data_IF_446529125053
#
_entry.id   IF_446529125053
#
_cell.length_a   1.000
_cell.length_b   1.000
_cell.length_c   1.000
_cell.angle_alpha   90.00
_cell.angle_beta   90.00
_cell.angle_gamma   90.00
#
_symmetry.space_group_name_H-M   'P 1'
#
loop_
_entity.id
_entity.type
_entity.pdbx_description
1 polymer ?
#
# COMPACT_ATOMS: atom_id res chain seq x y z
N UNK A 1 -74.64 5.50 59.47
CA UNK A 1 -74.09 6.68 59.17
C UNK A 1 -73.83 7.17 57.92
N UNK A 2 -74.32 8.72 57.28
CA UNK A 2 -74.01 8.82 55.55
C UNK A 2 -72.98 8.90 54.82
N UNK A 3 -72.79 8.72 53.85
CA UNK A 3 -73.77 8.83 52.53
C UNK A 3 -72.81 10.25 51.55
N UNK A 4 -72.20 10.03 50.82
CA UNK A 4 -72.25 10.92 49.14
C UNK A 4 -71.51 12.28 49.48
N UNK A 5 -70.79 12.57 48.29
CA UNK A 5 -70.65 14.03 47.45
C UNK A 5 -69.66 14.69 47.79
N UNK A 6 -69.35 15.66 46.59
CA UNK A 6 -68.71 16.24 45.57
C UNK A 6 -67.95 16.63 44.80
N UNK A 7 -67.38 15.97 43.89
CA UNK A 7 -66.89 16.91 42.55
C UNK A 7 -66.63 18.54 42.78
N UNK A 8 -65.49 19.11 42.43
CA UNK A 8 -65.25 20.46 41.17
C UNK A 8 -64.30 19.87 40.61
N UNK A 9 -63.98 20.35 39.53
CA UNK A 9 -62.85 20.22 38.02
C UNK A 9 -62.20 21.49 38.71
N UNK A 10 -61.08 22.23 38.45
CA UNK A 10 -61.13 21.93 36.85
C UNK A 10 -58.90 23.79 37.39
N UNK A 11 -58.77 23.58 36.61
CA UNK A 11 -57.82 23.62 34.99
C UNK A 11 -56.36 23.00 34.91
N UNK A 12 -55.89 23.12 33.88
CA UNK A 12 -54.59 22.67 33.59
C UNK A 12 -53.83 24.17 32.94
N UNK A 13 -52.30 23.72 33.23
CA UNK A 13 -51.60 24.06 31.58
C UNK A 13 -50.29 22.64 31.24
N UNK A 14 -50.75 22.82 30.49
CA UNK A 14 -49.72 21.56 29.35
C UNK A 14 -48.03 22.04 29.73
N UNK A 15 -46.96 21.11 30.34
CA UNK A 15 -45.62 21.04 29.34
C UNK A 15 -45.30 19.95 29.31
N UNK A 16 -45.27 19.90 28.02
CA UNK A 16 -44.15 18.96 27.20
C UNK A 16 -43.31 17.67 27.47
N UNK A 17 -43.79 16.15 27.51
CA UNK A 17 -42.44 15.58 27.62
C UNK A 17 -41.72 15.60 26.78
N UNK A 18 -40.00 15.61 27.44
CA UNK A 18 -38.74 15.27 26.37
C UNK A 18 -38.50 13.94 26.07
N UNK A 19 -38.95 13.34 25.06
CA UNK A 19 -38.19 12.33 24.38
C UNK A 19 -37.30 11.94 24.70
N UNK A 20 -36.75 11.21 25.60
CA UNK A 20 -35.25 10.61 26.07
C UNK A 20 -34.75 10.18 24.58
N UNK A 21 -33.67 10.55 24.04
CA UNK A 21 -32.86 9.82 22.70
C UNK A 21 -31.82 9.58 23.26
N UNK A 22 -32.06 7.87 23.25
CA UNK A 22 -30.82 7.05 24.30
C UNK A 22 -29.55 6.96 23.08
N UNK A 23 -28.81 7.74 22.89
CA UNK A 23 -27.65 7.61 22.40
C UNK A 23 -26.88 6.63 22.89
N UNK A 24 -26.72 5.37 22.31
CA UNK A 24 -26.20 4.03 22.37
C UNK A 24 -25.17 4.62 21.36
N UNK A 25 -23.73 5.03 22.27
CA UNK A 25 -22.38 5.21 22.17
C UNK A 25 -22.26 3.31 21.56
N UNK A 26 -22.13 3.33 20.34
CA UNK A 26 -21.58 1.89 19.88
C UNK A 26 -19.65 1.84 20.84
N UNK A 27 -19.36 0.74 21.36
CA UNK A 27 -17.94 1.05 21.62
C UNK A 27 -17.10 0.89 20.10
N UNK A 28 -16.27 1.40 20.35
CA UNK A 28 -15.08 1.15 19.24
C UNK A 28 -14.75 -0.14 19.56
N UNK A 29 -15.43 -1.31 18.92
CA UNK A 29 -15.13 -2.80 18.69
C UNK A 29 -13.92 -3.01 17.85
N UNK A 30 -12.61 -3.07 19.16
CA UNK A 30 -11.41 -3.88 17.96
C UNK A 30 -12.29 -5.19 18.04
N UNK A 31 -13.03 -5.93 16.75
CA UNK A 31 -13.41 -7.20 16.43
C UNK A 31 -12.58 -8.06 16.50
N UNK A 32 -12.27 -9.03 17.03
CA UNK A 32 -11.72 -10.36 16.56
C UNK A 32 -12.12 -10.33 15.06
N UNK A 33 -10.96 -10.73 14.34
CA UNK A 33 -11.07 -10.55 12.72
C UNK A 33 -11.99 -11.64 12.03
N UNK A 34 -13.37 -11.78 12.52
CA UNK A 34 -14.52 -11.86 11.63
C UNK A 34 -14.70 -11.79 10.58
N UNK A 35 -14.27 -12.83 10.03
CA UNK A 35 -14.10 -13.13 8.36
C UNK A 35 -15.37 -12.64 7.94
N UNK A 36 -16.82 -11.81 8.16
CA UNK A 36 -17.79 -11.73 8.34
C UNK A 36 -17.57 -10.82 6.65
N UNK A 37 -18.83 -10.80 5.31
CA UNK A 37 -18.55 -10.49 4.21
C UNK A 37 -20.32 -9.89 5.04
N UNK A 38 -19.54 -8.82 4.04
CA UNK A 38 -21.43 -8.31 3.46
C UNK A 38 -21.56 -8.10 2.29
N UNK A 39 -22.79 -7.83 1.87
CA UNK A 39 -23.22 -8.09 0.54
C UNK A 39 -24.18 -6.46 0.31
N UNK A 40 -23.78 -5.68 -0.37
CA UNK A 40 -24.53 -4.35 -0.94
C UNK A 40 -24.82 -3.96 -1.98
N UNK A 41 -25.58 -2.92 -2.23
CA UNK A 41 -25.57 -2.34 -4.04
C UNK A 41 -24.94 -1.04 -3.80
N UNK A 42 -24.20 -1.13 -4.89
CA UNK A 42 -23.40 0.49 -4.98
C UNK A 42 -23.85 1.12 -6.19
N UNK A 43 -25.07 1.88 -6.09
CA UNK A 43 -25.38 2.39 -7.58
C UNK A 43 -25.99 1.60 -8.33
N UNK A 44 -25.72 0.68 -9.27
CA UNK A 44 -26.83 -0.13 -10.28
C UNK A 44 -25.83 -1.86 -9.84
N UNK A 45 -24.27 -1.13 -9.08
CA UNK A 45 -23.55 -2.68 -9.05
C UNK A 45 -24.00 -3.58 -7.63
N UNK A 46 -23.77 -4.89 -7.62
CA UNK A 46 -24.20 -5.74 -6.47
C UNK A 46 -22.38 -5.46 -6.18
N UNK A 47 -21.98 -5.25 -4.69
CA UNK A 47 -20.69 -5.68 -4.57
C UNK A 47 -20.42 -6.57 -3.70
N UNK A 48 -19.63 -7.62 -2.83
CA UNK A 48 -19.41 -8.26 -1.65
C UNK A 48 -17.91 -8.24 -1.36
N UNK A 49 -17.92 -8.44 0.16
CA UNK A 49 -16.38 -7.78 0.29
C UNK A 49 -16.60 -8.19 2.01
N UNK A 50 -15.34 -7.85 3.00
CA UNK A 50 -14.86 -7.98 4.20
C UNK A 50 -15.02 -6.27 4.41
N UNK A 51 -15.68 -5.47 5.67
CA UNK A 51 -15.34 -4.11 6.01
C UNK A 51 -13.82 -4.25 6.59
N UNK A 52 -13.35 -2.94 6.33
CA UNK A 52 -12.30 -2.71 6.78
C UNK A 52 -12.24 -1.48 7.70
N UNK A 53 -12.97 -0.31 7.46
CA UNK A 53 -13.22 0.60 8.11
C UNK A 53 -14.73 1.22 7.66
N UNK A 54 -15.80 1.46 8.41
CA UNK A 54 -16.80 2.21 8.72
C UNK A 54 -17.05 3.55 9.45
N UNK A 55 -17.21 4.36 8.57
CA UNK A 55 -17.62 5.72 9.13
C UNK A 55 -18.66 6.50 8.89
N UNK A 56 -19.01 7.74 9.71
CA UNK A 56 -20.30 8.60 8.75
C UNK A 56 -19.70 8.92 7.22
N UNK A 57 -18.51 9.42 7.17
CA UNK A 57 -18.39 9.93 5.94
C UNK A 57 -17.66 9.26 4.73
N UNK A 58 -17.04 7.89 5.30
CA UNK A 58 -15.86 6.92 4.28
C UNK A 58 -16.66 5.43 5.07
N UNK A 59 -16.67 4.53 3.62
CA UNK A 59 -16.46 3.32 4.33
C UNK A 59 -15.43 2.68 3.37
N UNK A 60 -14.57 1.33 3.54
CA UNK A 60 -13.84 0.70 2.99
C UNK A 60 -13.74 -0.82 3.14
N UNK A 61 -13.98 -1.08 1.87
CA UNK A 61 -14.67 -2.97 1.69
C UNK A 61 -13.52 -3.50 1.11
N UNK A 62 -12.91 -4.65 2.05
CA UNK A 62 -11.91 -5.57 0.63
C UNK A 62 -12.60 -6.71 0.14
N UNK A 63 -12.68 -6.38 -1.39
CA UNK A 63 -13.11 -7.36 -1.74
C UNK A 63 -12.51 -9.15 -1.97
N UNK A 64 -13.38 -10.04 -2.32
CA UNK A 64 -12.73 -11.01 -2.26
C UNK A 64 -11.25 -11.15 -3.52
N UNK A 65 -11.03 -10.35 -4.28
CA UNK A 65 -9.90 -10.41 -5.35
C UNK A 65 -8.93 -9.40 -4.80
N UNK A 66 -9.17 -8.87 -3.83
CA UNK A 66 -7.85 -7.93 -3.12
C UNK A 66 -8.36 -6.70 -3.19
N UNK A 67 -9.13 -6.12 -4.28
CA UNK A 67 -9.57 -4.75 -4.32
C UNK A 67 -9.60 -4.17 -3.38
N UNK A 68 -9.12 -2.74 -2.74
CA UNK A 68 -10.15 -2.08 -1.49
C UNK A 68 -11.19 -0.91 -2.26
N UNK A 69 -12.77 -1.21 -1.83
CA UNK A 69 -13.64 -0.44 -2.59
C UNK A 69 -13.55 1.00 -1.35
N UNK A 70 -13.50 2.18 -1.71
CA UNK A 70 -13.26 3.55 -1.19
C UNK A 70 -15.23 4.22 -1.62
N UNK A 71 -15.80 4.27 -0.48
CA UNK A 71 -17.30 5.13 -1.44
C UNK A 71 -17.41 5.87 0.02
N UNK A 72 -18.51 6.70 0.07
CA UNK A 72 -18.82 7.35 0.94
C UNK A 72 -20.54 6.45 1.56
N UNK A 73 -20.81 6.19 2.67
CA UNK A 73 -21.34 4.96 3.78
C UNK A 73 -22.76 5.50 2.66
N UNK A 74 -23.56 6.45 2.35
CA UNK A 74 -24.80 6.56 2.01
C UNK A 74 -24.86 6.00 0.46
N UNK A 75 -23.78 5.99 -0.62
CA UNK A 75 -23.99 5.06 -1.47
C UNK A 75 -24.55 3.82 -1.85
N UNK A 76 -23.94 3.52 -0.66
CA UNK A 76 -24.65 1.75 -0.31
C UNK A 76 -26.34 1.69 0.06
N UNK A 77 -26.69 0.62 -0.38
CA UNK A 77 -28.39 0.35 0.09
C UNK A 77 -28.34 -1.00 0.36
N UNK A 78 -29.37 -1.50 1.11
CA UNK A 78 -29.48 -3.26 0.90
C UNK A 78 -27.89 -3.95 1.41
N UNK A 79 -27.75 -3.45 2.78
CA UNK A 79 -26.24 -3.93 2.79
C UNK A 79 -27.07 -4.96 4.26
N UNK A 80 -26.20 -5.84 3.71
CA UNK A 80 -27.07 -7.40 4.87
C UNK A 80 -25.61 -8.04 4.89
N UNK A 81 -25.56 -9.12 6.15
CA UNK A 81 -24.37 -9.88 6.03
C UNK A 81 -24.52 -11.36 5.11
N UNK A 82 -23.48 -11.60 4.55
CA UNK A 82 -23.52 -12.54 3.52
C UNK A 82 -23.82 -14.13 4.46
N UNK A 83 -24.12 -15.13 3.86
CA UNK A 83 -24.31 -16.25 4.43
C UNK A 83 -23.05 -16.93 3.99
N UNK A 84 -22.05 -16.35 3.00
CA UNK A 84 -20.89 -17.21 2.81
C UNK A 84 -19.63 -16.07 3.77
N UNK A 85 -18.75 -16.97 4.25
CA UNK A 85 -17.51 -16.44 4.98
C UNK A 85 -16.70 -15.14 3.43
N UNK A 86 -16.02 -14.34 4.34
CA UNK A 86 -14.80 -13.73 2.93
C UNK A 86 -14.18 -15.01 2.95
N UNK A 87 -13.51 -15.13 1.47
CA UNK A 87 -12.82 -15.75 1.03
C UNK A 87 -12.16 -15.23 -0.23
N UNK A 88 -11.06 -14.97 0.40
CA UNK A 88 -9.97 -14.87 -1.04
C UNK A 88 -9.85 -15.31 -1.91
N UNK A 89 -10.21 -15.26 -3.35
CA UNK A 89 -9.80 -15.82 -4.36
C UNK A 89 -8.36 -16.83 -4.77
N UNK A 90 -8.65 -17.91 -5.53
CA UNK A 90 -7.49 -18.19 -5.31
C UNK A 90 -7.30 -17.77 -7.09
N UNK A 91 -5.82 -18.30 -7.76
CA UNK A 91 -5.48 -17.92 -8.64
C UNK A 91 -6.15 -18.45 -10.16
N UNK A 92 -7.04 -19.68 -9.40
CA UNK A 92 -7.95 -20.61 -10.66
C UNK A 92 -9.43 -19.78 -10.53
N UNK A 93 -9.63 -19.06 -9.57
CA UNK A 93 -10.43 -17.84 -9.59
C UNK A 93 -10.91 -16.56 -10.47
N UNK A 94 -9.61 -16.14 -10.01
CA UNK A 94 -9.35 -14.88 -10.20
C UNK A 94 -9.49 -14.97 -11.59
N UNK A 95 -8.63 -15.66 -12.25
CA UNK A 95 -8.18 -15.77 -13.59
C UNK A 95 -9.27 -15.83 -14.99
N UNK A 96 -10.47 -16.66 -14.31
CA UNK A 96 -12.09 -16.54 -15.39
C UNK A 96 -12.23 -15.02 -15.03
N UNK A 97 -12.24 -14.27 -13.87
CA UNK A 97 -12.49 -12.70 -13.52
C UNK A 97 -11.84 -11.84 -14.22
N UNK A 98 -10.43 -12.40 -14.35
CA UNK A 98 -9.63 -11.33 -15.50
C UNK A 98 -10.15 -11.09 -16.74
N UNK A 99 -9.96 -12.65 -17.32
CA UNK A 99 -10.75 -12.85 -18.83
C UNK A 99 -12.12 -12.26 -19.18
N UNK A 100 -12.69 -12.16 -18.20
CA UNK A 100 -13.92 -11.13 -18.22
C UNK A 100 -14.27 -9.94 -17.96
N UNK A 101 -13.12 -9.43 -17.36
CA UNK A 101 -12.71 -7.90 -16.65
C UNK A 101 -12.39 -7.28 -18.27
N UNK A 102 -11.25 -8.49 -18.84
CA UNK A 102 -10.29 -7.00 -19.95
C UNK A 102 -10.66 -7.95 -21.72
N UNK A 103 -11.44 -9.04 -21.66
CA UNK A 103 -12.14 -9.74 -22.79
C UNK A 103 -10.84 -10.15 -23.91
N UNK A 104 -11.36 -10.75 -25.01
CA UNK A 104 -11.06 -11.55 -25.52
C UNK A 104 -9.41 -11.14 -26.68
N UNK A 105 -9.38 -9.85 -26.55
CA UNK A 105 -7.75 -8.69 -26.95
C UNK A 105 -6.32 -9.68 -25.76
N UNK A 106 -7.24 -10.31 -24.56
CA UNK A 106 -6.13 -10.30 -23.57
C UNK A 106 -6.14 -11.87 -23.21
N UNK A 107 -4.59 -12.55 -23.05
CA UNK A 107 -4.66 -13.86 -22.66
C UNK A 107 -4.05 -13.70 -20.90
N UNK A 108 -4.55 -14.67 -20.01
CA UNK A 108 -4.10 -14.65 -18.34
C UNK A 108 -3.23 -15.93 -17.93
N UNK A 109 -1.77 -15.54 -17.67
CA UNK A 109 -1.25 -16.21 -17.14
C UNK A 109 -1.07 -16.71 -16.14
N UNK A 110 -0.42 -16.84 -15.21
CA UNK A 110 -0.26 -17.65 -13.53
C UNK A 110 1.16 -19.16 -13.30
N UNK A 111 1.87 -17.89 -12.66
CA UNK A 111 3.20 -19.02 -12.17
C UNK A 111 3.43 -18.08 -10.95
N UNK A 112 3.34 -19.80 -9.81
CA UNK A 112 3.59 -19.55 -8.11
C UNK A 112 2.44 -18.51 -7.89
N UNK A 113 2.71 -17.41 -7.40
CA UNK A 113 2.22 -15.66 -6.03
C UNK A 113 1.19 -15.15 -7.71
N UNK A 114 1.81 -14.99 -8.81
CA UNK A 114 1.24 -14.29 -9.72
C UNK A 114 0.08 -14.71 -10.81
N UNK A 115 -0.59 -14.08 -10.94
CA UNK A 115 -1.36 -14.09 -12.08
C UNK A 115 -1.29 -13.09 -12.97
N UNK A 116 -1.20 -12.79 -13.84
CA UNK A 116 -0.77 -12.07 -15.23
C UNK A 116 -1.64 -11.73 -16.51
N UNK A 117 -2.70 -10.89 -16.40
CA UNK A 117 -3.01 -10.14 -18.11
C UNK A 117 -2.06 -9.49 -18.33
N UNK A 118 -2.07 -10.47 -19.93
CA UNK A 118 -1.33 -9.52 -21.15
C UNK A 118 -1.92 -9.69 -22.42
N UNK A 119 -1.19 -8.63 -23.68
CA UNK A 119 -1.67 -8.79 -24.98
C UNK A 119 -1.54 -10.16 -25.60
N UNK A 120 -2.83 -10.86 -26.41
CA UNK A 120 -2.98 -11.83 -26.66
C UNK A 120 -2.25 -12.56 -27.80
N UNK A 121 -1.17 -13.65 -27.22
CA UNK A 121 -0.57 -14.04 -28.43
C UNK A 121 0.84 -13.55 -28.08
N UNK A 122 1.14 -12.55 -26.68
CA UNK A 122 2.69 -12.16 -26.01
C UNK A 122 3.36 -13.61 -26.29
N UNK A 123 4.57 -13.82 -26.10
CA UNK A 123 4.99 -14.98 -25.89
C UNK A 123 5.91 -15.05 -24.73
N UNK A 124 6.11 -13.40 -24.01
CA UNK A 124 6.95 -13.49 -22.83
C UNK A 124 5.87 -13.99 -21.54
N UNK A 125 7.32 -14.61 -20.74
CA UNK A 125 7.17 -15.30 -19.34
C UNK A 125 6.50 -14.49 -18.66
N UNK A 126 6.00 -13.31 -18.91
CA UNK A 126 5.59 -12.69 -17.55
C UNK A 126 5.12 -12.97 -15.91
N UNK A 127 4.30 -13.57 -16.02
CA UNK A 127 3.96 -13.97 -14.65
C UNK A 127 5.28 -15.29 -14.06
N UNK A 128 5.70 -15.41 -14.37
CA UNK A 128 7.42 -16.33 -14.01
C UNK A 128 8.43 -15.58 -13.88
N UNK A 129 8.21 -13.77 -14.58
CA UNK A 129 9.62 -13.12 -14.47
C UNK A 129 8.86 -12.70 -12.98
N UNK A 130 7.64 -11.64 -12.69
CA UNK A 130 6.72 -11.92 -11.82
C UNK A 130 7.09 -12.39 -10.22
N UNK A 131 7.11 -13.53 -10.38
CA UNK A 131 7.07 -14.70 -9.32
C UNK A 131 8.45 -15.27 -8.98
N UNK A 132 9.17 -14.48 -10.03
CA UNK A 132 10.62 -14.47 -9.85
C UNK A 132 11.25 -13.34 -9.15
N UNK A 133 10.99 -12.12 -9.49
CA UNK A 133 11.21 -11.06 -8.43
C UNK A 133 10.46 -11.26 -6.96
N UNK A 134 9.23 -11.85 -6.62
CA UNK A 134 8.96 -12.24 -5.31
C UNK A 134 9.60 -13.14 -4.80
N UNK A 135 10.15 -13.85 -5.11
CA UNK A 135 11.24 -15.13 -4.84
C UNK A 135 12.51 -14.07 -4.12
N UNK A 136 12.74 -13.70 -5.15
CA UNK A 136 14.37 -12.36 -5.08
C UNK A 136 13.87 -11.72 -4.01
N UNK A 137 12.99 -10.92 -3.47
CA UNK A 137 12.22 -9.99 -2.41
C UNK A 137 12.26 -10.45 -1.21
N UNK A 138 11.74 -11.99 -1.19
CA UNK A 138 11.31 -12.62 0.15
C UNK A 138 12.79 -13.02 0.72
N UNK A 139 13.72 -13.38 -0.52
CA UNK A 139 15.42 -14.29 -0.16
C UNK A 139 16.10 -12.61 0.40
N UNK A 140 15.59 -11.28 -0.05
CA UNK A 140 16.47 -10.30 -0.03
C UNK A 140 16.12 -9.72 1.75
N UNK A 141 15.17 -10.09 2.35
CA UNK A 141 14.25 -10.13 3.82
C UNK A 141 14.51 -10.97 4.56
N UNK A 142 14.39 -12.38 4.38
CA UNK A 142 15.29 -13.44 4.99
C UNK A 142 16.40 -13.70 5.46
N UNK A 143 17.29 -13.74 4.29
CA UNK A 143 18.66 -12.73 4.53
C UNK A 143 19.13 -11.94 5.50
N UNK A 144 18.04 -11.25 5.66
CA UNK A 144 18.51 -10.35 6.41
C UNK A 144 17.68 -10.00 8.28
N UNK A 145 17.37 -11.39 8.23
CA UNK A 145 16.60 -11.65 9.53
C UNK A 145 14.80 -10.99 9.64
N UNK A 146 14.64 -10.33 8.20
CA UNK A 146 13.31 -9.85 8.59
C UNK A 146 12.12 -11.02 8.24
N UNK A 147 11.07 -10.94 9.12
CA UNK A 147 10.58 -12.16 8.87
C UNK A 147 9.20 -11.40 7.54
N UNK A 148 8.95 -12.21 7.09
CA UNK A 148 7.58 -11.91 5.71
C UNK A 148 6.21 -13.00 5.97
N UNK A 149 4.97 -12.31 5.75
CA UNK A 149 4.05 -12.93 5.45
C UNK A 149 3.57 -13.28 4.08
N UNK A 150 2.71 -14.41 3.92
CA UNK A 150 2.44 -15.32 2.88
C UNK A 150 1.35 -13.99 1.94
N UNK A 151 1.39 -13.61 1.13
CA UNK A 151 0.09 -13.10 0.35
C UNK A 151 -1.40 -13.63 0.76
N UNK A 152 -2.38 -12.95 1.08
CA UNK A 152 -3.93 -13.84 1.45
C UNK A 152 -4.32 -13.35 -0.15
N UNK A 153 -4.02 -12.92 -0.94
CA UNK A 153 -4.54 -12.86 -2.29
C UNK A 153 -3.33 -12.98 -3.54
N UNK A 154 -3.46 -14.11 -4.97
CA UNK A 154 -3.10 -13.77 -5.74
C UNK A 154 -2.49 -12.40 -6.38
N UNK A 155 -0.96 -12.22 -6.52
CA UNK A 155 -0.99 -11.03 -6.72
C UNK A 155 -1.05 -10.29 -8.01
N UNK A 156 -1.59 -9.51 -8.57
CA UNK A 156 -2.22 -9.21 -9.85
C UNK A 156 -1.14 -8.21 -10.57
N UNK A 157 -0.19 -8.72 -12.09
CA UNK A 157 0.03 -7.61 -12.52
C UNK A 157 -0.59 -7.37 -14.14
N UNK A 158 -0.83 -6.35 -14.51
CA UNK A 158 -1.67 -6.12 -15.62
C UNK A 158 -0.62 -5.56 -16.60
N UNK A 159 -0.12 -6.04 -18.24
CA UNK A 159 0.69 -5.45 -18.93
C UNK A 159 0.17 -5.06 -20.33
N UNK A 160 -0.40 -4.12 -20.57
CA UNK A 160 -1.42 -2.95 -21.41
C UNK A 160 -0.51 -2.99 -22.87
N UNK A 161 -0.87 -2.64 -24.28
CA UNK A 161 -0.46 -3.55 -25.05
C UNK A 161 0.21 -2.01 -25.77
N UNK A 162 0.23 -1.29 -25.63
CA UNK A 162 0.88 0.60 -25.58
C UNK A 162 0.47 1.77 -24.44
N UNK A 163 1.48 2.56 -24.66
CA UNK A 163 1.29 3.92 -23.94
C UNK A 163 -0.31 4.61 -23.78
N UNK A 164 -0.82 4.85 -25.03
CA UNK A 164 -2.45 5.16 -24.99
C UNK A 164 -3.07 4.34 -23.85
N UNK A 165 -3.06 3.19 -24.27
CA UNK A 165 -3.99 1.62 -23.37
C UNK A 165 -3.60 1.77 -21.75
N UNK A 166 -2.40 2.45 -21.32
CA UNK A 166 -2.33 2.06 -20.32
C UNK A 166 -2.51 3.53 -19.83
N UNK A 167 -2.46 4.71 -20.63
CA UNK A 167 -2.98 5.96 -20.34
C UNK A 167 -4.50 6.39 -19.75
N UNK A 168 -4.87 5.22 -20.67
CA UNK A 168 -6.63 4.96 -20.76
C UNK A 168 -7.14 4.21 -19.03
N UNK A 169 -6.49 3.02 -18.86
CA UNK A 169 -6.32 2.36 -17.81
C UNK A 169 -6.51 3.06 -16.68
N UNK A 170 -5.23 3.81 -16.73
CA UNK A 170 -4.65 4.72 -15.16
C UNK A 170 -5.68 5.83 -15.10
N UNK A 171 -6.30 6.52 -16.03
CA UNK A 171 -7.47 7.27 -15.45
C UNK A 171 -8.79 6.88 -15.89
N UNK A 172 -8.91 5.70 -15.50
CA UNK A 172 -10.16 4.50 -15.29
C UNK A 172 -9.95 4.18 -13.46
N UNK A 173 -8.34 3.90 -13.13
CA UNK A 173 -8.25 3.58 -12.11
C UNK A 173 -7.92 4.89 -11.34
N UNK A 174 -9.01 6.13 -11.64
CA UNK A 174 -8.13 7.46 -11.27
C UNK A 174 -6.79 7.49 -10.41
N UNK A 175 -5.39 6.59 -11.18
CA UNK A 175 -4.16 7.03 -10.78
C UNK A 175 -3.55 7.95 -10.89
N UNK A 176 -3.19 8.90 -9.60
CA UNK A 176 -2.15 10.01 -10.27
C UNK A 176 -0.44 9.63 -10.79
N UNK A 177 -0.34 9.41 -11.91
CA UNK A 177 0.53 9.29 -12.34
C UNK A 177 2.19 10.60 -12.30
N UNK A 178 3.15 9.72 -11.74
CA UNK A 178 4.12 10.46 -12.19
C UNK A 178 4.40 11.22 -13.50
N UNK A 179 5.10 12.43 -13.88
CA UNK A 179 5.67 12.62 -15.54
C UNK A 179 6.20 11.37 -16.16
N UNK A 180 6.46 10.77 -17.55
CA UNK A 180 6.62 9.69 -18.06
C UNK A 180 7.34 8.25 -16.80
N UNK A 181 5.89 8.35 -16.44
CA UNK A 181 5.42 6.90 -15.78
C UNK A 181 5.27 5.99 -17.10
N UNK A 182 5.55 4.42 -16.92
CA UNK A 182 5.44 3.66 -17.73
C UNK A 182 4.72 2.61 -16.86
N UNK A 183 4.41 2.68 -15.42
CA UNK A 183 4.39 1.91 -14.81
C UNK A 183 4.09 2.28 -13.18
N UNK A 184 2.55 1.91 -12.50
CA UNK A 184 2.36 2.32 -11.08
C UNK A 184 1.99 0.68 -11.04
N UNK A 185 1.94 0.45 -8.95
CA UNK A 185 1.47 0.11 -8.48
C UNK A 185 0.28 0.50 -7.52
N UNK A 186 -1.13 -0.14 -7.72
CA UNK A 186 -2.43 0.93 -7.09
C UNK A 186 -2.40 0.09 -5.83
N UNK A 187 -2.12 1.16 -4.60
CA UNK A 187 -2.93 0.52 -2.88
C UNK A 187 -4.76 0.02 -2.99
N UNK A 188 -5.46 0.62 -4.10
CA UNK A 188 -6.75 0.47 -4.12
C UNK A 188 -6.73 -1.14 -4.60
N UNK A 189 -6.03 -1.36 -5.38
CA UNK A 189 -7.13 -2.29 -6.80
C UNK A 189 -6.09 -3.44 -6.20
N UNK A 190 -4.93 -3.34 -5.62
CA UNK A 190 -3.91 -4.22 -5.24
C UNK A 190 -2.84 -5.18 -6.61
N UNK A 191 -3.08 -3.69 -7.53
CA UNK A 191 -2.39 -4.38 -8.77
C UNK A 191 -1.10 -3.76 -9.39
N UNK A 192 -0.32 -3.85 -9.60
CA UNK A 192 0.63 -3.58 -10.76
C UNK A 192 0.14 -3.71 -11.92
N UNK A 193 0.03 -2.17 -12.77
CA UNK A 193 -0.43 -1.64 -14.25
C UNK A 193 0.96 -1.13 -15.11
N UNK A 194 1.23 -1.92 -16.04
CA UNK A 194 2.88 -1.30 -16.81
C UNK A 194 2.10 -1.16 -18.62
N UNK A 195 2.66 -0.59 -19.46
CA UNK A 195 2.65 -1.34 -20.99
C UNK A 195 3.81 -1.92 -21.32
N UNK A 196 3.63 -2.74 -22.30
CA UNK A 196 4.66 -2.92 -23.45
C UNK A 196 5.66 -2.33 -23.95
N UNK A 197 6.63 -1.90 -23.63
CA UNK A 197 7.52 -0.71 -23.90
C UNK A 197 8.53 -1.94 -24.74
N UNK A 198 8.61 -3.19 -24.73
CA UNK A 198 9.78 -3.92 -25.84
C UNK A 198 10.82 -4.50 -24.76
N UNK A 199 11.19 -4.13 -23.57
CA UNK A 199 11.92 -4.90 -23.22
C UNK A 199 11.79 -5.44 -21.88
N UNK A 200 10.73 -6.14 -22.28
CA UNK A 200 10.15 -7.59 -21.13
C UNK A 200 10.08 -7.39 -19.61
N UNK A 201 10.29 -8.50 -19.16
CA UNK A 201 10.00 -8.70 -17.66
C UNK A 201 10.92 -7.55 -16.63
N UNK A 202 11.96 -7.40 -17.08
CA UNK A 202 13.40 -7.54 -16.72
C UNK A 202 13.79 -5.58 -16.30
N UNK A 203 13.03 -4.54 -16.92
CA UNK A 203 13.20 -3.28 -16.48
C UNK A 203 12.98 -2.81 -15.19
N UNK A 204 13.80 -1.46 -15.05
CA UNK A 204 13.83 -1.06 -13.59
C UNK A 204 12.39 -0.85 -12.76
N UNK A 205 11.21 -0.34 -13.77
CA UNK A 205 10.83 0.37 -13.22
C UNK A 205 9.55 -0.89 -12.71
N UNK A 206 9.32 -2.04 -14.00
CA UNK A 206 9.11 -3.46 -13.62
C UNK A 206 9.17 -3.63 -11.94
N UNK A 207 10.21 -3.60 -11.98
CA UNK A 207 10.98 -4.44 -10.48
C UNK A 207 10.50 -3.22 -9.14
N UNK A 208 10.27 -1.57 -9.72
CA UNK A 208 9.94 -1.06 -8.83
C UNK A 208 8.40 -1.38 -8.19
N UNK A 209 7.65 -2.05 -9.06
CA UNK A 209 6.21 -1.42 -9.13
C UNK A 209 6.07 -3.03 -8.51
N UNK A 210 6.70 -3.73 -8.53
CA UNK A 210 6.31 -5.63 -8.28
C UNK A 210 6.60 -5.35 -6.49
N UNK A 211 8.43 -4.28 -6.12
CA UNK A 211 8.71 -4.79 -4.96
C UNK A 211 7.61 -3.56 -4.14
N UNK A 212 7.13 -2.87 -4.47
CA UNK A 212 5.85 -2.51 -3.57
C UNK A 212 4.78 -3.13 -3.33
N UNK A 213 4.29 -3.76 -4.88
CA UNK A 213 3.26 -5.11 -4.74
C UNK A 213 3.65 -6.04 -3.33
N UNK A 214 4.85 -6.56 -3.98
CA UNK A 214 4.74 -7.41 -2.55
C UNK A 214 5.08 -6.67 -1.45
N UNK A 215 6.10 -5.77 -1.20
CA UNK A 215 6.22 -5.11 0.48
C UNK A 215 4.83 -4.91 1.06
N UNK A 216 3.86 -4.49 0.27
CA UNK A 216 2.18 -4.35 0.68
C UNK A 216 1.18 -5.48 0.98
N UNK A 217 1.91 -6.69 0.44
CA UNK A 217 1.37 -7.55 0.50
C UNK A 217 2.10 -8.87 1.22
N UNK A 218 3.36 -8.76 2.07
CA UNK A 218 4.18 -9.46 2.29
C UNK A 218 4.31 -8.99 4.28
N UNK A 219 3.85 -7.92 4.43
CA UNK A 219 3.62 -6.99 5.74
C UNK A 219 5.12 -6.36 6.53
N UNK A 220 6.12 -6.03 4.84
CA UNK A 220 6.57 -4.76 4.94
C UNK A 220 6.06 -3.46 5.23
N UNK A 221 5.05 -3.46 4.31
CA UNK A 221 4.68 -2.11 4.44
C UNK A 221 3.35 -2.65 4.24
N UNK A 222 1.63 -1.84 4.60
CA UNK A 222 0.75 -1.78 4.99
C UNK A 222 -0.51 -1.45 4.29
N UNK A 223 -1.23 -1.52 3.65
CA UNK A 223 -1.72 -0.83 2.69
C UNK A 223 -2.99 0.35 3.55
N UNK A 224 -3.52 -0.59 4.70
CA UNK A 224 -4.23 0.32 5.54
C UNK A 224 -3.65 1.15 6.24
N UNK A 225 -1.71 1.35 6.42
CA UNK A 225 -1.18 2.32 7.35
C UNK A 225 0.39 2.68 6.18
N UNK A 226 0.38 3.31 5.39
CA UNK A 226 1.16 3.63 4.29
C UNK A 226 2.23 4.06 5.17
N UNK A 227 3.45 3.34 5.00
CA UNK A 227 4.76 3.85 5.44
C UNK A 227 5.59 5.10 5.03
N UNK A 228 6.10 6.23 5.47
CA UNK A 228 6.51 7.22 5.48
C UNK A 228 7.25 7.41 3.87
N UNK A 229 6.80 7.78 3.13
CA UNK A 229 6.68 7.90 0.97
C UNK A 229 8.43 7.75 1.19
N UNK A 230 9.19 8.17 1.80
CA UNK A 230 10.69 8.26 1.62
C UNK A 230 11.45 6.84 1.84
N UNK A 231 10.41 5.50 2.65
CA UNK A 231 10.25 4.39 2.59
C UNK A 231 10.23 3.25 1.77
N UNK A 232 9.23 3.81 1.48
CA UNK A 232 8.42 2.74 0.26
C UNK A 232 9.21 2.85 -0.85
N UNK A 233 8.98 4.26 -1.64
CA UNK A 233 9.86 4.78 -2.52
C UNK A 233 11.78 4.27 -2.52
N UNK A 234 12.61 4.70 -1.09
CA UNK A 234 13.77 3.85 -0.90
C UNK A 234 13.48 2.57 -1.24
N UNK A 235 12.91 1.62 -0.79
CA UNK A 235 12.94 0.40 -1.02
C UNK A 235 12.67 -0.13 -2.57
N UNK A 236 11.40 0.59 -3.28
CA UNK A 236 11.34 0.43 -4.15
C UNK A 236 12.65 0.69 -5.30
N UNK A 237 13.46 1.67 -4.93
CA UNK A 237 14.78 2.14 -5.61
C UNK A 237 15.67 1.50 -5.70
N UNK A 238 16.24 0.62 -4.32
CA UNK A 238 17.04 -0.17 -3.81
C UNK A 238 16.56 -1.38 -4.46
N UNK A 239 15.65 -2.11 -4.85
CA UNK A 239 15.36 -3.22 -5.82
C UNK A 239 15.24 -3.48 -6.90
N UNK A 240 15.63 -1.99 -7.45
CA UNK A 240 16.26 -1.77 -9.38
C UNK A 240 17.44 -2.24 -9.35
N UNK A 241 18.11 -2.52 -8.54
CA UNK A 241 19.97 -2.44 -8.52
C UNK A 241 19.92 -3.89 -8.50
N UNK A 242 20.69 -4.86 -9.64
CA UNK A 242 20.72 -5.90 -9.81
C UNK A 242 21.13 -6.97 -8.31
N UNK A 243 22.24 -6.56 -7.41
CA UNK A 243 22.50 -7.76 -6.82
C UNK A 243 21.78 -7.27 -5.64
N UNK A 244 20.18 -6.54 -5.62
CA UNK A 244 19.34 -6.93 -4.66
C UNK A 244 18.33 -8.08 -5.30
N UNK A 245 17.70 -7.56 -6.58
CA UNK A 245 17.15 -8.78 -6.92
C UNK A 245 17.59 -9.85 -7.29
N UNK A 246 19.06 -10.00 -7.72
CA UNK A 246 19.50 -10.93 -8.47
C UNK A 246 21.17 -11.69 -7.51
N UNK A 247 21.09 -11.21 -6.02
CA UNK A 247 22.32 -11.56 -5.72
C UNK A 247 23.18 -12.83 -5.72
N UNK A 248 22.54 -13.30 -6.10
CA UNK A 248 23.44 -14.86 -6.48
C UNK A 248 23.87 -14.95 -7.64
N UNK A 249 23.62 -14.21 -8.87
CA UNK A 249 24.77 -13.90 -9.89
C UNK A 249 25.46 -12.32 -9.19
N UNK A 250 24.46 -11.74 -8.52
CA UNK A 250 25.62 -10.46 -8.65
C UNK A 250 25.98 -10.03 -6.62
N UNK A 251 27.05 -10.68 -6.53
CA UNK A 251 27.14 -10.60 -5.36
C UNK A 251 27.98 -9.91 -4.42
N UNK A 252 28.25 -8.35 -5.53
CA UNK A 252 29.31 -7.85 -4.71
C UNK A 252 28.39 -6.60 -4.21
N UNK A 253 29.16 -5.67 -2.95
CA UNK A 253 28.39 -4.62 -3.04
C UNK A 253 27.90 -3.71 -4.21
N UNK A 254 29.44 -3.68 -4.94
CA UNK A 254 29.32 -2.36 -6.32
C UNK A 254 27.77 -2.55 -6.68
N UNK A 255 27.74 -4.51 -6.81
CA UNK A 255 25.71 -4.62 -7.79
C UNK A 255 24.63 -4.24 -7.53
N UNK A 256 24.56 -3.80 -5.76
CA UNK A 256 23.76 -3.14 -4.73
C UNK A 256 23.67 -1.71 -5.22
N UNK A 257 24.65 -0.99 -5.69
CA UNK A 257 24.67 0.23 -5.73
C UNK A 257 23.41 0.59 -7.19
N UNK A 258 22.31 1.39 -7.01
CA UNK A 258 21.69 2.01 -8.05
C UNK A 258 22.44 3.51 -8.44
N UNK A 259 22.85 3.32 -9.27
CA UNK A 259 24.01 4.24 -10.07
C UNK A 259 23.42 5.63 -10.46
N UNK A 260 21.65 5.32 -10.67
CA UNK A 260 21.13 6.46 -11.12
C UNK A 260 20.65 7.16 -9.97
N UNK A 261 20.31 6.74 -9.07
CA UNK A 261 20.06 7.51 -7.27
C UNK A 261 21.20 7.21 -6.73
N UNK A 262 22.21 6.75 -6.61
CA UNK A 262 23.79 7.36 -6.42
C UNK A 262 24.05 9.56 -7.13
N UNK A 263 23.99 9.17 -8.48
CA UNK A 263 24.11 10.16 -9.09
C UNK A 263 22.88 11.49 -8.69
N UNK A 264 22.19 11.05 -8.63
CA UNK A 264 20.50 12.00 -8.09
C UNK A 264 20.58 12.31 -6.38
N UNK A 265 21.24 11.70 -5.98
CA UNK A 265 21.56 11.84 -4.81
C UNK A 265 22.88 12.99 -4.34
N UNK A 266 24.07 12.55 -5.13
CA UNK A 266 25.34 13.72 -4.83
C UNK A 266 25.24 14.46 -5.89
N UNK A 267 24.02 14.80 -6.41
CA UNK A 267 23.95 15.94 -7.16
C UNK A 267 22.92 16.72 -6.26
N UNK A 268 21.79 16.28 -5.77
CA UNK A 268 21.29 16.83 -4.39
C UNK A 268 22.04 17.32 -3.36
N UNK A 269 22.80 16.28 -2.83
CA UNK A 269 23.85 16.75 -1.46
C UNK A 269 24.43 18.12 -1.70
N UNK A 270 24.79 18.60 -2.93
CA UNK A 270 25.76 19.21 -2.63
C UNK A 270 25.06 21.19 -2.77
N UNK A 271 23.52 21.19 -2.68
CA UNK A 271 22.44 21.89 -1.91
C UNK A 271 21.46 21.52 -0.99
N UNK A 272 21.87 20.45 -0.08
CA UNK A 272 21.20 19.95 0.99
C UNK A 272 21.69 20.50 1.87
N UNK A 273 20.51 21.34 3.07
CA UNK A 273 20.93 21.93 3.86
C UNK A 273 21.17 20.79 4.97
N UNK A 274 21.89 21.38 5.99
CA UNK A 274 22.81 20.78 6.86
C UNK A 274 21.76 20.48 8.01
N UNK A 275 21.17 19.63 8.89
CA UNK A 275 20.25 19.06 9.49
C UNK A 275 19.06 18.60 8.85
N UNK A 276 18.74 18.59 7.71
CA UNK A 276 17.87 18.26 6.96
C UNK A 276 16.78 17.02 7.22
N UNK A 277 17.57 15.97 7.49
CA UNK A 277 17.00 14.71 8.03
C UNK A 277 16.22 14.67 8.64
N UNK A 278 16.14 15.18 9.46
CA UNK A 278 14.68 14.71 10.73
C UNK A 278 13.29 15.30 9.45
N UNK A 279 13.77 16.62 9.05
CA UNK A 279 12.60 17.25 7.91
C UNK A 279 12.15 16.20 6.69
N UNK A 280 13.27 15.75 6.42
CA UNK A 280 13.09 14.30 5.18
C UNK A 280 12.19 13.26 5.88
N UNK A 281 12.84 12.80 6.55
CA UNK A 281 11.95 11.58 7.40
C UNK A 281 10.43 11.69 7.47
N UNK A 282 10.67 13.28 8.30
CA UNK A 282 8.83 13.36 8.88
C UNK A 282 8.10 14.04 7.37
N UNK A 283 8.46 14.03 6.60
CA UNK A 283 7.47 15.17 5.38
C UNK A 283 7.79 14.85 3.81
N UNK A 284 6.90 14.57 3.62
CA UNK A 284 6.71 14.29 2.06
C UNK A 284 7.16 15.67 0.88
N UNK A 285 7.59 16.81 1.67
CA UNK A 285 8.04 17.72 0.75
C UNK A 285 8.85 17.87 -0.46
N UNK A 286 9.91 16.78 0.12
CA UNK A 286 10.92 17.34 -1.36
C UNK A 286 10.59 16.26 -2.20
N UNK A 287 9.45 15.49 -2.16
CA UNK A 287 8.92 14.60 -3.07
C UNK A 287 8.04 15.15 -4.74
N UNK A 288 7.29 16.58 -3.96
CA UNK A 288 6.81 18.01 -4.37
C UNK A 288 7.38 19.09 -5.35
N UNK A 289 9.05 19.12 -5.02
CA UNK A 289 9.64 20.32 -5.37
C UNK A 289 10.82 19.89 -5.75
N UNK A 290 11.27 18.30 -5.83
CA UNK A 290 12.36 18.13 -6.41
C UNK A 290 12.25 16.71 -6.47
N UNK A 291 11.46 15.98 -7.71
CA UNK A 291 11.25 14.59 -7.01
C UNK A 291 12.44 13.56 -7.21
N UNK A 292 13.46 14.49 -8.20
CA UNK A 292 14.55 13.55 -8.68
C UNK A 292 15.46 13.07 -7.24
N UNK A 293 15.95 14.74 -6.62
CA UNK A 293 16.79 14.40 -4.98
C UNK A 293 15.58 14.03 -4.11
N UNK A 294 14.30 14.00 -4.15
CA UNK A 294 13.12 13.16 -3.23
C UNK A 294 14.05 11.26 -3.45
N UNK A 295 13.73 10.83 -4.57
CA UNK A 295 14.15 9.52 -4.73
C UNK A 295 15.29 9.30 -4.65
N UNK A 296 16.67 9.85 -5.10
CA UNK A 296 17.71 10.01 -4.32
C UNK A 296 17.92 9.48 -3.12
N UNK A 297 17.29 10.61 -2.52
CA UNK A 297 17.99 10.83 -0.95
C UNK A 297 16.92 9.63 -0.52
N UNK A 298 15.57 9.33 -0.41
CA UNK A 298 15.19 8.17 0.20
C UNK A 298 16.08 7.05 -0.67
N UNK A 299 16.59 6.49 -1.54
CA UNK A 299 17.31 5.12 -1.96
C UNK A 299 18.64 5.08 -1.27
N UNK A 300 19.31 6.56 -0.80
CA UNK A 300 20.71 6.74 -0.10
C UNK A 300 20.29 6.62 1.36
N UNK A 301 19.06 6.90 2.12
CA UNK A 301 18.78 6.89 2.89
C UNK A 301 18.48 4.98 3.29
N UNK A 302 17.92 4.35 2.46
CA UNK A 302 17.38 3.11 2.79
C UNK A 302 18.51 2.48 2.22
N UNK A 303 19.64 2.30 1.48
CA UNK A 303 20.41 1.93 1.72
C UNK A 303 21.59 1.87 2.26
N UNK A 304 22.02 3.14 3.07
CA UNK A 304 22.75 3.11 4.11
C UNK A 304 21.88 2.58 5.22
N UNK A 305 20.95 2.52 5.67
CA UNK A 305 20.41 2.10 6.86
C UNK A 305 20.57 0.47 6.97
N UNK A 306 19.88 -0.22 5.51
CA UNK A 306 20.06 -1.63 5.41
C UNK A 306 21.26 -2.29 5.48
N UNK A 307 22.43 -1.06 5.17
CA UNK A 307 23.74 -1.94 5.37
C UNK A 307 24.68 -1.92 5.80
N UNK A 308 24.08 -0.86 6.98
CA UNK A 308 24.71 0.01 7.98
C UNK A 308 24.30 -0.77 9.49
N UNK A 309 23.14 -0.79 9.37
CA UNK A 309 21.99 -0.72 10.89
C UNK A 309 20.91 -2.02 9.97
N UNK A 310 20.70 -2.91 9.74
CA UNK A 310 19.73 -4.01 9.15
C UNK A 310 18.86 -4.49 10.18
N UNK A 311 19.59 -4.67 11.47
CA UNK A 311 18.57 -5.03 12.97
C UNK A 311 17.63 -3.87 13.27
N UNK A 312 17.94 -2.70 12.95
CA UNK A 312 17.21 -1.37 13.20
C UNK A 312 16.34 -0.88 12.39
N UNK A 313 16.57 -1.08 10.82
CA UNK A 313 16.03 -0.89 10.15
C UNK A 313 15.01 -2.45 9.75
N UNK A 314 14.93 -2.82 10.21
CA UNK A 314 14.28 -4.32 9.84
C UNK A 314 12.88 -3.65 11.14
N UNK A 315 13.64 -3.01 12.53
CA UNK A 315 12.29 -2.83 13.61
C UNK A 315 11.36 -2.30 12.93
N UNK A 316 12.05 -0.98 12.24
CA UNK A 316 11.56 0.41 11.85
C UNK A 316 10.33 0.07 11.02
N UNK A 317 10.93 -1.17 9.79
CA UNK A 317 9.90 -1.53 8.77
C UNK A 317 8.66 -2.00 8.76
N UNK A 318 9.51 -3.52 10.41
CA UNK A 318 7.84 -4.11 11.18
C UNK A 318 7.12 -3.34 11.53
N UNK A 319 7.59 -1.99 12.76
CA UNK A 319 6.56 -0.50 13.01
C UNK A 319 5.94 -0.12 11.92
N UNK A 320 6.04 0.28 10.59
CA UNK A 320 5.88 1.14 9.58
C UNK A 320 4.85 0.09 8.86
N UNK A 321 5.26 -1.22 9.08
CA UNK A 321 4.07 -2.13 8.43
C UNK A 321 3.38 -2.83 9.36
N UNK A 322 2.65 -2.51 10.72
CA UNK A 322 1.79 -3.20 11.86
C UNK A 322 0.10 -2.77 10.83
N UNK A 323 -0.32 -3.88 11.14
CA UNK A 323 -1.61 -3.68 11.09
C UNK A 323 -2.22 -2.47 11.82
N UNK A 324 -1.49 -2.59 13.10
CA UNK A 324 -2.17 -1.74 13.79
C UNK A 324 -1.82 -0.09 14.30
N UNK A 325 -0.85 0.63 13.31
CA UNK A 325 -0.32 1.88 13.09
C UNK A 325 -1.39 2.40 12.59
N UNK A 326 -2.10 3.63 12.98
CA UNK A 326 -2.80 5.01 12.42
C UNK A 326 -3.12 4.79 10.90
N UNK A 327 -3.97 4.60 10.42
CA UNK A 327 -3.65 5.17 8.96
C UNK A 327 -3.40 5.96 8.43
N UNK A 328 -3.59 7.49 9.07
CA UNK A 328 -2.79 8.45 8.70
C UNK A 328 -1.63 8.95 10.07
N UNK A 329 -0.80 9.28 9.87
CA UNK A 329 0.67 9.72 10.53
C UNK A 329 0.81 10.80 10.09
N UNK A 330 1.04 11.85 11.47
CA UNK A 330 1.58 13.13 11.42
C UNK A 330 3.02 13.28 11.04
N UNK A 331 3.80 14.62 10.65
CA UNK A 331 5.22 14.61 10.31
C UNK A 331 6.07 13.77 11.74
N UNK A 332 5.24 14.94 12.72
CA UNK A 332 6.21 13.98 14.44
C UNK A 332 5.75 12.63 14.91
N UNK A 333 5.33 12.46 14.42
CA UNK A 333 4.46 10.92 14.46
C UNK A 333 5.79 10.42 13.79
N UNK A 334 5.90 10.60 12.37
CA UNK A 334 6.59 9.59 11.48
C UNK A 334 8.60 9.89 12.33
N UNK A 335 8.56 11.67 13.10
CA UNK A 335 9.76 11.75 13.13
C UNK A 335 10.28 10.67 14.20
N UNK A 336 9.01 10.64 15.49
CA UNK A 336 8.96 9.87 16.76
C UNK A 336 9.60 8.48 16.72
N UNK A 337 8.76 7.83 15.78
CA UNK A 337 9.05 6.04 15.06
C UNK A 337 10.73 5.67 14.28
N UNK A 338 10.87 7.19 13.89
CA UNK A 338 12.33 7.38 13.30
C UNK A 338 13.39 7.34 14.59
N UNK A 339 13.21 8.36 15.40
CA UNK A 339 14.16 8.25 16.29
C UNK A 339 14.12 7.24 17.67
N UNK A 340 12.83 6.48 17.45
CA UNK A 340 12.85 4.98 18.39
C UNK A 340 13.43 4.27 17.70
N UNK A 341 13.30 3.77 16.43
CA UNK A 341 14.14 2.94 15.75
C UNK A 341 15.90 2.95 15.45
N UNK A 342 16.31 4.36 15.28
CA UNK A 342 17.76 4.68 14.91
C UNK A 342 18.53 5.60 15.85
N UNK A 343 17.37 6.02 16.80
CA UNK A 343 18.09 6.95 18.21
C UNK A 343 18.00 8.56 17.95
N UNK A 344 18.10 9.10 19.04
CA UNK A 344 17.77 10.98 19.59
C UNK A 344 19.07 11.41 18.84
N UNK A 345 20.37 10.78 18.45
CA UNK A 345 21.27 11.88 17.86
C UNK A 345 21.35 12.08 16.18
N UNK A 346 19.94 12.54 15.93
CA UNK A 346 19.82 12.40 14.33
C UNK A 346 21.06 13.52 13.31
N UNK A 347 21.62 14.12 14.77
CA UNK A 347 23.27 14.95 13.83
C UNK A 347 24.32 13.62 13.15
N UNK A 348 24.61 13.50 14.26
CA UNK A 348 25.94 11.56 14.63
C UNK A 348 25.27 11.02 13.12
N UNK A 349 24.32 10.40 13.14
CA UNK A 349 23.05 9.99 12.39
C UNK A 349 23.56 10.37 10.81
N UNK A 350 23.01 11.54 10.40
CA UNK A 350 23.42 12.13 9.21
C UNK A 350 24.76 12.69 8.93
N UNK A 351 25.60 13.03 9.62
CA UNK A 351 27.21 12.73 9.63
C UNK A 351 27.57 11.38 8.72
N UNK A 352 27.25 10.44 9.21
CA UNK A 352 27.41 8.85 9.41
C UNK A 352 27.08 8.62 7.76
N UNK A 353 25.46 9.08 7.87
CA UNK A 353 25.09 8.80 6.28
C UNK A 353 25.27 9.23 5.20
N UNK A 354 25.92 10.78 5.28
CA UNK A 354 26.52 11.56 4.33
C UNK A 354 27.94 11.09 4.23
N UNK A 355 29.05 10.30 5.26
CA UNK A 355 30.03 10.09 4.67
C UNK A 355 29.97 8.96 4.02
N UNK A 356 28.81 7.63 4.60
CA UNK A 356 29.19 6.54 3.72
C UNK A 356 28.40 6.97 2.63
N UNK A 357 27.97 8.04 2.01
CA UNK A 357 27.26 8.18 0.21
C UNK A 357 28.37 8.63 -0.07
N UNK A 358 29.45 8.85 0.28
CA UNK A 358 30.66 9.81 -0.40
C UNK A 358 31.94 8.66 -0.38
N UNK A 359 31.99 7.68 0.35
CA UNK A 359 32.95 6.33 0.00
C UNK A 359 32.10 5.85 -0.94
N UNK A 360 30.89 5.69 -1.12
CA UNK A 360 30.66 5.06 -2.53
C UNK A 360 30.35 5.81 -3.52
#
# INVERSE_FOLDING_TARGET
MPYTKTSTRSWLPTRWMVAGLLFFFLPTFCLAADESMLMMRIGSQSVQGMPLAWSKSRALLLQRDGRILEFHPGEASRVEHSPERFRAYSGNDIKPALLREFGPQFDVQQAGHYVVVHPKGSREPWARGFDQLYRSFLHYFHSRGVATAKPRFPLVAIVLPDETAFLRYAAHDNAELPRNCAGYYSNFSNRVVQYDHGAGNNSELIIHEASHQVAFNTGIHHRGSPPPRWLSEGLGTMFEARGVWNAAAHPSRADRINVGQLSAFRKHAAARPAGSLPSFVANDWLFRTNTAAAYGESWALSFFLSETRPQAWAQYLRRTGNVQRAATTTPQQRLDEFIQAFGPDLKMLESEFLRFMRDL
#
